data_IF_463023862075
#
_entry.id   IF_463023862075
#
_cell.length_a   1.000
_cell.length_b   1.000
_cell.length_c   1.000
_cell.angle_alpha   90.00
_cell.angle_beta   90.00
_cell.angle_gamma   90.00
#
_symmetry.space_group_name_H-M   'P 1'
#
loop_
_entity.id
_entity.type
_entity.pdbx_description
1 polymer ?
#
# COMPACT_ATOMS: atom_id res chain seq x y z
N UNK A 1 -13.25 -3.26 17.18
CA UNK A 1 -13.04 -2.38 17.16
C UNK A 1 -11.46 -2.21 17.05
N UNK A 2 -10.68 -2.72 17.69
CA UNK A 2 -9.87 -3.83 18.04
C UNK A 2 -8.96 -4.26 16.61
N UNK A 3 -10.08 -5.02 15.99
CA UNK A 3 -9.53 -6.13 15.03
C UNK A 3 -9.14 -5.06 13.35
N UNK A 4 -10.12 -4.25 12.75
CA UNK A 4 -9.63 -3.21 12.17
C UNK A 4 -8.93 -2.44 12.36
N UNK A 5 -8.50 -2.18 13.18
CA UNK A 5 -7.42 -1.07 14.25
C UNK A 5 -5.65 -1.79 13.55
N UNK A 6 -5.28 -3.07 13.97
CA UNK A 6 -4.06 -4.10 13.57
C UNK A 6 -4.74 -4.06 11.89
N UNK A 7 -5.11 -4.11 11.21
CA UNK A 7 -5.14 -3.70 10.10
C UNK A 7 -4.95 -2.50 9.28
N UNK A 8 -5.18 -1.81 9.25
CA UNK A 8 -5.04 -0.34 9.86
C UNK A 8 -3.43 0.02 10.39
N UNK A 9 -2.45 -0.68 11.83
CA UNK A 9 -1.42 -0.36 11.65
C UNK A 9 -0.20 -1.40 10.61
N UNK A 10 -0.99 -2.47 10.18
CA UNK A 10 -0.34 -2.89 9.07
C UNK A 10 -0.19 -2.08 7.37
N UNK A 11 -0.80 -1.27 7.60
CA UNK A 11 -1.34 -0.66 5.86
C UNK A 11 -0.11 0.38 6.26
N UNK A 12 0.27 1.13 7.62
CA UNK A 12 0.91 2.50 8.08
C UNK A 12 2.45 1.70 8.01
N UNK A 13 2.70 0.27 8.54
CA UNK A 13 3.85 -0.12 8.70
C UNK A 13 3.98 -0.55 6.77
N UNK A 14 3.35 -1.13 6.38
CA UNK A 14 3.85 -1.24 4.73
C UNK A 14 3.79 -0.18 4.06
N UNK A 15 3.13 1.47 4.13
CA UNK A 15 3.40 2.21 3.69
C UNK A 15 5.13 3.07 4.12
N UNK A 16 5.39 3.09 5.48
CA UNK A 16 6.36 3.17 5.94
C UNK A 16 7.47 2.48 5.32
N UNK A 17 7.31 1.32 5.30
CA UNK A 17 8.52 0.53 4.53
C UNK A 17 8.32 0.63 2.91
N UNK A 18 7.45 1.45 1.97
CA UNK A 18 7.40 1.36 0.91
C UNK A 18 8.12 2.95 0.74
N UNK A 19 8.14 3.39 1.47
CA UNK A 19 8.69 5.20 1.62
C UNK A 19 10.28 4.74 2.10
N UNK A 20 11.04 4.22 2.77
CA UNK A 20 11.88 3.46 3.21
C UNK A 20 12.72 3.09 1.33
N UNK A 21 12.03 1.81 1.08
CA UNK A 21 12.60 1.61 -0.10
C UNK A 21 12.67 2.61 -1.31
N UNK A 22 11.36 3.28 -1.64
CA UNK A 22 11.35 4.91 -2.90
C UNK A 22 12.56 5.83 -2.56
N UNK A 23 12.86 6.22 -1.13
CA UNK A 23 14.23 7.00 -0.79
C UNK A 23 15.35 6.22 -1.02
N UNK A 24 15.31 5.07 -1.12
CA UNK A 24 16.53 4.09 -1.37
C UNK A 24 17.84 4.75 -2.75
N UNK A 25 19.09 4.85 -2.23
CA UNK A 25 19.72 4.80 -3.32
C UNK A 25 20.22 4.56 -4.93
N UNK A 26 19.22 3.21 -4.40
CA UNK A 26 19.22 2.51 -5.74
C UNK A 26 17.77 2.34 -6.63
N UNK A 27 16.52 3.22 -5.92
CA UNK A 27 15.61 3.59 -6.56
C UNK A 27 15.73 4.37 -7.48
N UNK A 28 15.41 4.64 -8.97
CA UNK A 28 15.16 4.92 -10.18
C UNK A 28 14.14 6.22 -10.25
N UNK A 29 14.46 7.71 -10.87
CA UNK A 29 13.80 8.41 -10.61
C UNK A 29 12.24 8.30 -10.35
N UNK A 30 11.45 7.75 -11.43
CA UNK A 30 9.98 7.32 -11.23
C UNK A 30 9.70 6.45 -10.37
N UNK A 31 10.28 5.35 -10.20
CA UNK A 31 9.87 4.67 -8.99
C UNK A 31 9.82 5.24 -7.53
N UNK A 32 10.48 6.12 -7.52
CA UNK A 32 10.56 7.08 -6.44
C UNK A 32 9.11 8.21 -6.25
N UNK A 33 8.70 8.74 -7.54
CA UNK A 33 7.52 9.33 -7.77
C UNK A 33 6.20 8.26 -7.22
N UNK A 34 6.42 7.20 -7.76
CA UNK A 34 5.25 6.35 -7.48
C UNK A 34 5.59 5.79 -6.29
N UNK A 35 6.31 5.24 -5.72
CA UNK A 35 6.29 4.71 -4.24
C UNK A 35 6.12 5.99 -3.50
N UNK A 36 6.99 7.19 -3.42
CA UNK A 36 6.33 8.14 -2.84
C UNK A 36 4.60 8.33 -2.40
N UNK A 37 4.14 8.97 -3.60
CA UNK A 37 2.64 9.05 -3.50
C UNK A 37 1.90 7.99 -3.11
N UNK A 38 2.14 6.67 -3.52
CA UNK A 38 1.84 5.18 -2.89
C UNK A 38 2.09 5.21 -1.34
N UNK A 39 3.02 5.66 -0.98
CA UNK A 39 3.21 5.10 0.60
C UNK A 39 2.42 6.65 1.74
N UNK A 40 2.54 7.66 1.34
CA UNK A 40 1.66 8.62 1.58
C UNK A 40 0.57 8.42 1.46
N UNK A 41 -0.49 8.12 0.84
CA UNK A 41 -1.70 7.64 0.31
C UNK A 41 -1.50 6.65 1.63
N UNK A 42 -1.20 5.71 1.97
CA UNK A 42 -1.18 4.45 2.73
C UNK A 42 -1.23 5.19 4.19
N UNK A 43 -0.15 5.76 4.51
CA UNK A 43 0.10 6.58 5.86
C UNK A 43 -1.21 7.09 5.90
N UNK A 44 -1.81 8.41 4.99
CA UNK A 44 -2.66 9.26 5.44
C UNK A 44 -4.13 8.43 5.32
N UNK A 45 -4.52 7.00 4.88
CA UNK A 45 -5.32 6.10 4.67
C UNK A 45 -5.73 5.95 6.21
N UNK A 46 -4.56 4.99 6.64
CA UNK A 46 -4.48 4.62 7.99
C UNK A 46 -4.66 5.89 8.89
N UNK A 47 -4.58 7.30 9.15
CA UNK A 47 -4.45 8.17 10.14
C UNK A 47 -6.40 8.28 10.08
N UNK A 48 -6.68 8.13 8.39
CA UNK A 48 -8.21 8.32 8.68
C UNK A 48 -9.20 7.28 9.09
N UNK A 49 -8.32 6.34 8.54
CA UNK A 49 -9.35 5.15 8.83
C UNK A 49 -9.04 4.43 10.26
N UNK A 50 -8.13 4.95 11.23
CA UNK A 50 -8.05 4.75 12.95
C UNK A 50 -9.40 5.91 13.42
N UNK A 51 -9.17 7.69 13.02
CA UNK A 51 -10.57 8.23 13.35
C UNK A 51 -11.88 7.89 12.99
N UNK A 52 -11.62 7.21 11.81
CA UNK A 52 -13.39 6.40 12.02
C UNK A 52 -14.30 7.59 11.02
N UNK A 53 -14.06 8.55 10.91
CA UNK A 53 -14.75 9.58 9.96
C UNK A 53 -13.62 9.60 8.43
N UNK A 54 -14.79 9.08 8.08
CA UNK A 54 -14.41 8.92 6.36
C UNK A 54 -13.74 6.93 5.93
N UNK A 55 -14.67 6.40 6.37
CA UNK A 55 -14.00 4.94 6.19
C UNK A 55 -14.20 4.59 4.65
N UNK A 56 -14.97 5.26 4.14
CA UNK A 56 -14.89 4.82 2.21
C UNK A 56 -13.70 5.74 1.54
N UNK A 57 -13.52 6.96 1.58
CA UNK A 57 -12.16 7.54 1.71
C UNK A 57 -11.02 6.89 2.21
N UNK A 58 -10.44 6.76 3.28
CA UNK A 58 -9.71 5.70 3.76
C UNK A 58 -9.21 4.39 2.45
N UNK A 59 -10.54 3.68 2.43
CA UNK A 59 -10.61 2.68 1.71
C UNK A 59 -9.74 2.88 0.21
N UNK A 60 -10.68 3.82 -0.19
CA UNK A 60 -10.42 4.27 -1.76
C UNK A 60 -8.38 4.79 -2.01
N UNK A 61 -8.56 5.74 -0.81
CA UNK A 61 -6.75 5.75 -0.43
C UNK A 61 -6.17 4.57 -0.51
N UNK A 62 -6.46 4.29 0.18
CA UNK A 62 -5.61 2.48 0.58
C UNK A 62 -5.44 2.01 -1.04
N UNK A 63 -6.70 1.75 -1.98
CA UNK A 63 -6.36 1.45 -2.90
C UNK A 63 -5.58 2.09 -3.75
N UNK A 64 -5.78 3.11 -3.98
CA UNK A 64 -5.10 4.08 -5.10
C UNK A 64 -3.47 4.24 -4.48
N UNK A 65 -3.36 3.51 -2.83
CA UNK A 65 -2.35 3.51 -2.09
C UNK A 65 -1.19 2.29 -2.88
N UNK A 66 -1.59 1.43 -2.80
CA UNK A 66 -1.42 0.01 -3.31
C UNK A 66 -1.55 0.12 -4.52
N UNK A 67 -1.98 0.52 -5.41
CA UNK A 67 -1.69 0.91 -7.12
C UNK A 67 -0.32 1.34 -7.51
N UNK A 68 -0.21 2.81 -6.82
CA UNK A 68 1.07 3.56 -7.07
C UNK A 68 1.83 2.60 -6.47
N UNK A 69 2.21 2.09 -5.63
CA UNK A 69 3.27 1.20 -4.76
C UNK A 69 3.72 -0.13 -5.29
N UNK A 70 2.49 -0.70 -5.94
CA UNK A 70 2.79 -1.68 -7.02
C UNK A 70 3.28 -1.63 -8.46
N UNK A 71 2.66 -0.05 -8.79
CA UNK A 71 2.98 0.57 -10.23
C UNK A 71 4.66 0.73 -9.98
N UNK A 72 4.92 1.46 -9.34
CA UNK A 72 6.62 2.12 -8.70
C UNK A 72 7.18 0.86 -8.42
N UNK A 73 6.73 -0.60 -8.10
CA UNK A 73 7.66 -1.73 -7.46
C UNK A 73 8.22 -2.38 -8.60
N UNK A 74 7.23 -2.61 -9.70
CA UNK A 74 6.71 -3.10 -10.98
C UNK A 74 8.47 -2.24 -12.00
N UNK A 75 8.02 -1.06 -12.04
CA UNK A 75 8.78 0.15 -12.54
C UNK A 75 10.56 -0.82 -12.48
N UNK A 76 11.09 -0.88 -11.24
CA UNK A 76 11.74 -0.77 -10.40
C UNK A 76 12.56 -1.73 -10.33
N UNK A 77 12.14 -2.79 -10.83
CA UNK A 77 12.75 -4.38 -11.09
C UNK A 77 12.98 -4.71 -12.58
N UNK A 78 14.63 -5.85 -12.73
CA UNK A 78 14.65 -6.29 -13.45
C UNK A 78 14.08 -7.53 -14.26
N UNK A 79 13.77 -7.59 -15.18
CA UNK A 79 12.40 -8.81 -15.94
C UNK A 79 13.27 -10.47 -15.53
N UNK A 80 13.54 -10.70 -14.39
CA UNK A 80 13.41 -12.34 -14.42
C UNK A 80 11.76 -12.54 -13.77
N UNK A 81 12.17 -14.41 -13.90
CA UNK A 81 10.94 -14.58 -13.25
C UNK A 81 10.70 -14.89 -11.83
N UNK A 82 11.40 -14.93 -11.00
CA UNK A 82 11.04 -14.45 -9.45
C UNK A 82 10.89 -12.89 -9.52
N UNK A 83 11.12 -12.69 -10.11
CA UNK A 83 10.44 -10.83 -9.80
C UNK A 83 8.80 -10.73 -9.92
N UNK A 84 8.63 -11.64 -11.47
CA UNK A 84 6.91 -11.67 -11.55
C UNK A 84 6.50 -12.42 -10.29
N UNK A 85 7.18 -13.79 -9.69
CA UNK A 85 6.25 -14.23 -8.69
C UNK A 85 5.83 -12.88 -7.75
N UNK A 86 6.85 -12.44 -7.15
CA UNK A 86 7.16 -11.65 -6.25
C UNK A 86 6.38 -10.46 -6.62
N UNK A 87 5.76 -9.86 -7.25
CA UNK A 87 4.83 -9.06 -7.42
C UNK A 87 3.42 -9.71 -7.75
N UNK A 88 3.55 -11.13 -8.12
CA UNK A 88 1.86 -11.25 -8.80
C UNK A 88 1.42 -11.63 -7.02
N UNK A 89 2.69 -12.26 -5.84
CA UNK A 89 2.14 -12.81 -4.50
C UNK A 89 1.69 -11.45 -4.02
N UNK A 90 3.03 -10.16 -4.03
CA UNK A 90 1.91 -9.14 -3.70
C UNK A 90 0.76 -8.53 -4.02
N UNK A 91 0.82 -8.78 -4.70
CA UNK A 91 -0.66 -7.98 -5.80
C UNK A 91 -1.90 -8.93 -4.96
N UNK A 92 -1.58 -10.11 -4.35
CA UNK A 92 -2.59 -11.05 -3.97
C UNK A 92 -2.88 -10.44 -2.95
N UNK A 93 -1.32 -10.70 -1.90
CA UNK A 93 -1.90 -9.78 -0.74
C UNK A 93 -2.22 -8.23 -0.40
N UNK A 94 -2.12 -7.17 -1.61
CA UNK A 94 -3.27 -6.48 -1.11
C UNK A 94 -4.46 -6.71 -1.72
N UNK A 95 -4.67 -7.30 -2.37
CA UNK A 95 -6.35 -7.34 -2.87
C UNK A 95 -6.79 -8.03 -1.39
N UNK A 96 -5.76 -9.59 -1.04
CA UNK A 96 -6.63 -9.35 0.39
C UNK A 96 -6.88 -8.81 1.48
N UNK A 97 -5.66 -7.78 2.23
CA UNK A 97 -5.78 -6.46 2.84
C UNK A 97 -7.49 -5.89 2.21
N UNK A 98 -7.07 -5.61 0.80
CA UNK A 98 -8.86 -4.40 0.27
C UNK A 98 -9.76 -5.38 0.69
N UNK A 99 -10.26 -6.76 0.63
CA UNK A 99 -11.24 -7.22 1.31
C UNK A 99 -11.38 -7.49 2.47
N UNK A 100 -10.39 -7.69 3.06
CA UNK A 100 -10.55 -7.87 4.71
C UNK A 100 -11.26 -6.36 5.08
N UNK A 101 -10.50 -5.00 4.19
CA UNK A 101 -11.05 -3.91 4.95
C UNK A 101 -12.22 -3.77 4.43
N UNK A 102 -12.64 -3.93 3.26
CA UNK A 102 -14.06 -3.77 2.62
C UNK A 102 -15.44 -4.49 4.31
N UNK A 103 -14.68 -5.58 4.65
CA UNK A 103 -15.88 -6.40 5.08
C UNK A 103 -15.91 -5.74 6.63
N UNK A 104 -14.61 -5.30 7.21
CA UNK A 104 -14.34 -4.66 8.41
C UNK A 104 -14.75 -3.32 8.62
N UNK A 105 -15.06 -2.59 7.09
CA UNK A 105 -15.38 -1.11 7.30
C UNK A 105 -17.15 -1.28 7.28
N UNK A 106 -17.48 -2.26 6.48
CA UNK A 106 -18.60 -2.24 6.26
C UNK A 106 -19.34 -1.35 4.82
N UNK A 107 -18.70 -1.33 3.83
CA UNK A 107 -18.81 -0.79 2.59
C UNK A 107 -19.63 -1.35 1.88
#
# INVERSE_FOLDING_TARGET
MTDAMIIWILIAVYGVLMLLTSLSKAAVPLTKFFGFLGSFALIFATVIGIFHRGKLFAFILTLVGFVFVSTGAFIQGRQTTFHWLHHFVRGIMEVVVLVLLFIFLKL
#
